data_IF_856435964896
#
_entry.id   IF_856435964896
#
_cell.length_a   1.000
_cell.length_b   1.000
_cell.length_c   1.000
_cell.angle_alpha   90.00
_cell.angle_beta   90.00
_cell.angle_gamma   90.00
#
_symmetry.space_group_name_H-M   'P 1'
#
loop_
_entity.id
_entity.type
_entity.pdbx_description
1 polymer ?
#
# COMPACT_ATOMS: atom_id res chain seq x y z
N UNK A 1 23.52 -37.71 -3.31
CA UNK A 1 23.58 -36.48 -4.26
C UNK A 1 22.89 -35.89 -3.15
N UNK A 2 23.26 -35.10 -2.17
CA UNK A 2 22.23 -34.24 -1.40
C UNK A 2 21.74 -33.23 -1.95
N UNK A 3 20.76 -32.87 -2.33
CA UNK A 3 20.43 -31.62 -2.51
C UNK A 3 20.13 -30.34 -1.75
N UNK A 4 21.30 -29.51 -1.69
CA UNK A 4 21.34 -28.08 -0.89
C UNK A 4 19.93 -27.31 -1.59
N UNK A 5 19.18 -27.23 -0.45
CA UNK A 5 18.11 -26.76 -0.32
C UNK A 5 18.72 -24.75 -0.40
N UNK A 6 18.75 -23.90 -0.93
CA UNK A 6 19.73 -22.67 -0.77
C UNK A 6 18.17 -21.94 -0.75
N UNK A 7 18.12 -22.10 0.91
CA UNK A 7 16.96 -21.56 1.68
C UNK A 7 18.01 -19.83 1.58
N UNK A 8 16.89 -18.87 1.02
CA UNK A 8 17.41 -17.52 0.40
C UNK A 8 17.34 -17.08 2.03
N UNK A 9 18.92 -16.79 1.86
CA UNK A 9 19.14 -16.01 3.63
C UNK A 9 18.51 -14.39 3.10
N UNK A 10 17.42 -13.94 3.49
CA UNK A 10 16.62 -12.65 3.69
C UNK A 10 17.87 -12.08 4.24
N UNK A 11 18.63 -10.97 3.79
CA UNK A 11 19.65 -10.35 4.74
C UNK A 11 18.74 -9.83 6.24
N UNK A 12 19.45 -9.64 7.37
CA UNK A 12 18.95 -8.98 8.56
C UNK A 12 18.67 -7.74 8.67
N UNK A 13 18.75 -7.16 7.63
CA UNK A 13 17.60 -5.93 7.23
C UNK A 13 16.67 -5.84 6.58
N UNK A 14 15.97 -6.83 7.07
CA UNK A 14 14.53 -6.99 6.04
C UNK A 14 13.52 -6.49 7.76
N UNK A 15 12.72 -5.23 7.48
CA UNK A 15 12.33 -4.90 9.04
C UNK A 15 11.59 -6.21 9.15
N UNK A 16 10.92 -6.21 10.42
CA UNK A 16 10.27 -7.22 10.95
C UNK A 16 8.67 -6.69 10.64
N UNK A 17 8.78 -5.76 9.40
CA UNK A 17 7.22 -5.20 9.38
C UNK A 17 6.59 -6.61 8.04
N UNK A 18 7.61 -7.44 7.92
CA UNK A 18 7.61 -8.28 6.54
C UNK A 18 6.53 -9.19 7.29
N UNK A 19 6.26 -10.19 9.00
CA UNK A 19 5.34 -10.39 9.87
C UNK A 19 3.85 -9.82 10.11
N UNK A 20 4.07 -8.69 10.34
CA UNK A 20 2.97 -7.87 10.30
C UNK A 20 2.11 -7.82 8.84
N UNK A 21 1.89 -8.51 8.11
CA UNK A 21 1.71 -8.52 6.69
C UNK A 21 0.34 -9.25 6.71
N UNK A 22 -0.78 -8.46 6.87
CA UNK A 22 -1.77 -8.56 5.87
C UNK A 22 -2.05 -9.78 5.36
N UNK A 23 -3.29 -10.64 6.18
CA UNK A 23 -4.48 -11.39 5.83
C UNK A 23 -4.91 -11.04 4.08
N UNK A 24 -4.09 -10.33 3.55
CA UNK A 24 -4.43 -9.62 2.22
C UNK A 24 -3.20 -9.26 1.01
N UNK A 25 -2.28 -9.90 1.69
CA UNK A 25 -1.24 -9.41 0.53
C UNK A 25 -1.04 -10.72 -0.17
N UNK A 26 -1.47 -10.40 -1.63
CA UNK A 26 -1.05 -11.90 -2.16
C UNK A 26 0.45 -12.03 -2.45
N UNK A 27 0.59 -12.90 -1.35
CA UNK A 27 2.31 -13.52 -1.59
C UNK A 27 3.15 -13.89 -2.53
N UNK A 28 2.04 -14.84 -3.39
CA UNK A 28 3.22 -14.51 -4.75
C UNK A 28 3.53 -13.73 -5.61
N UNK A 29 2.36 -13.01 -5.60
CA UNK A 29 2.21 -11.24 -6.40
C UNK A 29 3.20 -10.80 -6.22
N UNK A 30 3.41 -10.34 -4.62
CA UNK A 30 4.70 -9.51 -3.84
C UNK A 30 5.92 -10.52 -4.30
N UNK A 31 6.08 -11.65 -4.31
CA UNK A 31 7.36 -12.14 -4.78
C UNK A 31 7.83 -12.12 -5.88
N UNK A 32 6.77 -12.26 -6.81
CA UNK A 32 7.25 -11.52 -8.27
C UNK A 32 7.82 -10.33 -8.32
N UNK A 33 6.92 -9.40 -8.05
CA UNK A 33 7.03 -7.97 -8.01
C UNK A 33 8.19 -7.90 -7.32
N UNK A 34 8.82 -8.19 -6.01
CA UNK A 34 10.07 -8.00 -5.38
C UNK A 34 10.92 -8.40 -6.44
N UNK A 35 10.94 -9.59 -6.98
CA UNK A 35 12.14 -10.43 -7.78
C UNK A 35 12.27 -9.43 -8.94
N UNK A 36 11.40 -8.92 -9.55
CA UNK A 36 11.10 -8.16 -11.28
C UNK A 36 11.89 -6.38 -10.43
N UNK A 37 11.83 -6.40 -9.18
CA UNK A 37 11.73 -4.73 -8.97
C UNK A 37 12.69 -4.50 -8.00
N UNK A 38 13.54 -5.44 -7.32
CA UNK A 38 13.98 -5.47 -5.92
C UNK A 38 14.40 -4.62 -5.08
N UNK A 39 15.31 -3.27 -6.42
CA UNK A 39 15.85 -2.23 -5.90
C UNK A 39 15.02 -0.98 -5.33
N UNK A 40 13.69 -1.39 -6.20
CA UNK A 40 12.67 0.35 -5.84
C UNK A 40 11.94 -0.49 -4.27
N UNK A 41 11.52 -2.20 -4.35
CA UNK A 41 11.22 -2.73 -2.87
C UNK A 41 12.23 -2.35 -1.84
N UNK A 42 13.43 -3.00 -2.05
CA UNK A 42 14.26 -2.44 -1.11
C UNK A 42 14.32 -0.99 -0.46
N UNK A 43 14.34 -0.07 -1.06
CA UNK A 43 14.65 1.54 -0.95
C UNK A 43 12.85 2.11 -0.69
N UNK A 44 12.15 1.29 -0.72
CA UNK A 44 10.78 1.61 0.22
C UNK A 44 10.54 1.13 1.18
N UNK A 45 11.32 0.06 1.12
CA UNK A 45 11.08 -0.45 3.05
C UNK A 45 12.40 -0.04 4.05
N UNK A 46 13.57 0.52 3.34
CA UNK A 46 14.65 1.38 3.95
C UNK A 46 13.86 2.67 4.32
N UNK A 47 13.40 3.95 3.54
CA UNK A 47 12.45 4.58 3.76
C UNK A 47 11.77 4.72 5.13
N UNK A 48 10.89 3.48 5.27
CA UNK A 48 10.01 3.35 6.43
C UNK A 48 10.66 2.70 7.64
N UNK A 49 11.93 2.94 7.32
CA UNK A 49 12.95 2.12 8.63
C UNK A 49 13.77 3.80 8.92
N UNK A 50 13.38 4.59 8.11
CA UNK A 50 14.00 5.99 9.12
C UNK A 50 13.46 6.55 10.32
N UNK A 51 14.66 6.89 11.11
CA UNK A 51 14.59 7.06 12.29
C UNK A 51 13.94 8.29 12.56
N UNK A 52 13.87 9.62 11.86
CA UNK A 52 12.48 10.37 11.50
C UNK A 52 11.65 10.52 11.26
N UNK A 53 10.80 9.01 10.52
CA UNK A 53 9.74 8.91 9.81
C UNK A 53 8.57 9.55 10.33
N UNK A 54 8.61 9.58 11.39
CA UNK A 54 7.17 10.46 12.80
C UNK A 54 7.30 12.00 12.46
N UNK A 55 8.29 12.71 12.15
CA UNK A 55 8.76 14.06 12.03
C UNK A 55 8.63 14.63 10.81
N UNK A 56 8.27 13.91 9.60
CA UNK A 56 8.49 14.18 7.95
C UNK A 56 7.08 15.01 8.21
N UNK A 57 7.54 16.10 7.62
CA UNK A 57 6.45 17.13 7.15
C UNK A 57 5.11 16.02 6.25
N UNK A 58 4.00 16.50 6.08
CA UNK A 58 3.40 16.18 5.38
C UNK A 58 3.76 16.78 3.72
N UNK A 59 4.05 15.56 2.41
CA UNK A 59 4.28 16.04 1.05
C UNK A 59 4.76 14.93 0.16
N UNK A 60 5.46 14.80 -0.64
CA UNK A 60 6.35 13.88 -1.73
C UNK A 60 7.43 13.85 -1.69
N UNK A 61 8.08 12.65 -1.28
CA UNK A 61 9.50 12.29 -1.03
C UNK A 61 9.79 11.59 -2.35
N UNK A 62 10.60 11.57 -3.08
CA UNK A 62 11.67 10.78 -4.06
C UNK A 62 12.29 9.58 -3.02
N UNK A 63 12.42 8.41 -3.34
CA UNK A 63 12.75 7.18 -2.63
C UNK A 63 13.70 6.90 -3.74
N UNK A 64 13.54 6.02 -4.25
CA UNK A 64 14.46 5.37 -5.40
C UNK A 64 13.73 4.88 -6.87
N UNK A 65 14.38 5.72 -8.16
CA UNK A 65 13.55 5.50 -9.33
C UNK A 65 12.47 6.29 -9.76
N UNK A 66 11.38 5.31 -9.99
CA UNK A 66 10.21 5.81 -10.04
C UNK A 66 9.37 5.67 -8.66
N UNK A 67 9.87 5.50 -7.67
CA UNK A 67 9.36 4.86 -6.04
C UNK A 67 9.31 6.39 -5.35
N UNK A 68 8.30 6.92 -4.88
CA UNK A 68 8.43 8.12 -4.04
C UNK A 68 6.70 7.56 -3.14
N UNK A 69 7.48 8.31 -2.21
CA UNK A 69 6.53 8.60 -0.77
C UNK A 69 5.45 9.97 -0.89
N UNK A 70 4.41 9.43 -0.44
CA UNK A 70 3.69 10.56 0.25
C UNK A 70 3.31 10.32 1.51
N UNK A 71 3.91 11.12 2.62
CA UNK A 71 3.51 11.64 4.05
C UNK A 71 2.08 12.00 3.66
N UNK A 72 1.20 11.57 4.61
CA UNK A 72 -0.50 11.96 4.60
C UNK A 72 -0.55 12.00 6.73
N UNK A 73 -0.85 13.92 6.64
CA UNK A 73 -0.99 14.16 7.96
C UNK A 73 -2.60 14.66 7.74
N UNK A 74 -3.34 13.92 8.01
CA UNK A 74 -4.74 14.62 7.79
C UNK A 74 -5.82 13.79 8.32
N UNK A 75 -7.21 13.52 8.23
CA UNK A 75 -7.77 13.12 9.24
C UNK A 75 -8.74 11.84 8.43
N UNK A 76 -9.63 10.85 8.95
CA UNK A 76 -10.13 9.72 8.38
C UNK A 76 -11.40 10.39 7.63
N UNK A 77 -12.23 9.90 7.39
CA UNK A 77 -13.09 10.42 6.31
C UNK A 77 -14.37 9.33 6.27
N UNK A 78 -15.73 10.05 6.40
CA UNK A 78 -16.87 9.27 6.71
C UNK A 78 -17.47 8.68 5.23
N UNK A 79 -16.68 9.41 4.36
CA UNK A 79 -16.95 8.78 2.72
C UNK A 79 -15.99 9.10 1.90
N UNK A 80 -15.21 7.66 1.01
CA UNK A 80 -14.12 8.11 0.00
C UNK A 80 -14.58 7.13 -0.66
N UNK A 81 -14.23 7.68 -2.01
CA UNK A 81 -14.31 6.70 -3.86
C UNK A 81 -13.47 5.46 -3.04
N UNK A 82 -13.40 4.23 -4.39
CA UNK A 82 -12.71 3.59 -4.36
C UNK A 82 -11.80 4.35 -5.71
N UNK A 83 -10.52 3.78 -5.05
CA UNK A 83 -9.23 3.80 -5.95
C UNK A 83 -8.87 2.47 -6.78
N UNK A 84 -8.83 2.62 -8.37
CA UNK A 84 -7.94 1.36 -8.64
C UNK A 84 -6.42 2.33 -9.95
N UNK A 85 -5.66 1.46 -9.21
CA UNK A 85 -4.30 1.66 -10.02
C UNK A 85 -4.09 0.78 -11.46
N UNK A 86 -3.44 1.22 -12.26
CA UNK A 86 -2.92 0.32 -13.44
C UNK A 86 -1.59 -0.14 -13.25
N UNK A 87 -0.26 0.96 -13.00
CA UNK A 87 0.87 0.76 -12.99
C UNK A 87 1.53 1.40 -11.67
N UNK A 88 1.26 0.95 -10.85
CA UNK A 88 1.55 1.35 -9.26
C UNK A 88 0.83 0.69 -8.33
N UNK A 89 2.11 -0.24 -7.50
CA UNK A 89 1.53 -0.96 -6.46
C UNK A 89 1.63 0.55 -4.88
N UNK A 90 0.72 0.20 -4.31
CA UNK A 90 0.46 1.30 -2.91
C UNK A 90 0.98 0.16 -1.54
N UNK A 91 1.85 1.08 -1.18
CA UNK A 91 1.89 0.68 0.51
C UNK A 91 1.33 1.66 1.21
N UNK A 92 0.67 1.24 1.95
CA UNK A 92 0.26 2.02 3.05
C UNK A 92 0.72 1.68 4.63
N UNK A 93 1.50 2.66 5.46
CA UNK A 93 2.20 2.35 6.14
C UNK A 93 1.37 3.40 7.28
N UNK A 94 1.12 2.89 8.52
CA UNK A 94 0.09 3.66 9.72
C UNK A 94 1.54 4.32 10.21
N UNK A 95 2.30 5.67 10.83
CA UNK A 95 2.54 5.55 11.45
C UNK A 95 2.43 6.52 13.09
N UNK A 96 0.64 6.31 12.59
CA UNK A 96 -0.02 7.36 13.76
C UNK A 96 -1.66 7.82 13.75
N UNK A 97 -2.55 7.07 14.49
CA UNK A 97 -3.64 7.03 14.37
C UNK A 97 -3.80 5.25 13.46
N UNK A 98 -5.07 5.47 13.63
CA UNK A 98 -5.38 4.08 12.38
C UNK A 98 -6.80 4.07 11.00
N UNK A 99 -6.28 3.72 10.40
CA UNK A 99 -7.41 3.41 9.19
C UNK A 99 -8.14 2.40 8.76
N UNK A 100 -9.61 2.25 8.57
CA UNK A 100 -10.33 1.25 7.62
C UNK A 100 -9.87 1.45 6.63
N UNK A 101 -9.41 -0.33 6.03
CA UNK A 101 -9.22 -0.36 4.07
C UNK A 101 -9.88 -1.30 3.84
N UNK A 102 -10.79 -0.71 2.76
CA UNK A 102 -11.82 -1.64 2.13
C UNK A 102 -11.20 -2.07 0.55
N UNK A 103 -11.21 -3.01 0.48
CA UNK A 103 -10.21 -3.55 -0.76
C UNK A 103 -11.36 -4.66 -1.23
N UNK A 104 -11.05 -4.99 -3.07
CA UNK A 104 -11.82 -5.96 -3.89
C UNK A 104 -10.73 -6.04 -4.96
N UNK A 105 -12.03 -6.92 -5.76
CA UNK A 105 -11.43 -7.55 -7.17
C UNK A 105 -11.34 -6.11 -7.58
N UNK A 106 -11.04 -6.14 -9.35
CA UNK A 106 -11.73 -4.62 -10.37
C UNK A 106 -13.12 -5.04 -10.84
N UNK A 107 -13.40 -6.75 -10.98
CA UNK A 107 -14.94 -6.66 -11.28
C UNK A 107 -15.72 -6.41 -10.52
N UNK A 108 -15.05 -6.07 -9.16
CA UNK A 108 -16.22 -5.89 -8.58
C UNK A 108 -16.82 -4.51 -7.91
N UNK A 109 -16.08 -3.48 -8.35
CA UNK A 109 -16.35 -2.50 -8.44
C UNK A 109 -17.27 -1.81 -9.53
N UNK A 110 -18.04 -0.76 -8.77
CA UNK A 110 -19.62 -0.57 -9.37
C UNK A 110 -19.54 1.43 -9.33
N UNK A 111 -20.54 1.79 -10.19
CA UNK A 111 -20.85 3.39 -10.33
C UNK A 111 -19.33 3.93 -10.38
N UNK A 112 -19.00 4.11 -11.69
CA UNK A 112 -17.79 4.85 -12.11
C UNK A 112 -17.83 6.42 -11.71
N UNK A 113 -16.84 6.48 -10.96
CA UNK A 113 -17.23 8.02 -10.75
C UNK A 113 -16.40 9.03 -11.87
N UNK A 114 -15.35 8.65 -11.78
CA UNK A 114 -13.92 9.02 -13.00
C UNK A 114 -13.30 8.23 -13.50
N UNK A 115 -13.48 8.49 -14.86
CA UNK A 115 -12.44 7.38 -15.70
C UNK A 115 -11.20 7.37 -15.30
N UNK A 116 -10.31 6.67 -15.95
CA UNK A 116 -9.06 6.04 -15.93
C UNK A 116 -8.17 7.35 -16.39
N UNK A 117 -7.67 8.14 -15.45
CA UNK A 117 -6.45 9.42 -15.48
C UNK A 117 -5.32 9.10 -15.54
N UNK A 118 -4.57 8.81 -16.86
CA UNK A 118 -3.44 8.27 -17.31
C UNK A 118 -2.17 9.19 -16.68
N UNK A 119 -2.48 10.63 -15.91
CA UNK A 119 -1.47 11.18 -15.58
C UNK A 119 -0.96 10.78 -13.99
N UNK A 120 -2.33 10.23 -13.69
CA UNK A 120 -2.52 9.99 -12.17
C UNK A 120 -2.21 8.67 -11.97
N UNK A 121 -2.28 7.93 -13.02
CA UNK A 121 -2.74 6.60 -12.59
C UNK A 121 -3.64 6.10 -11.57
N UNK A 122 -4.92 6.63 -11.75
CA UNK A 122 -6.17 6.09 -11.24
C UNK A 122 -7.05 6.56 -12.19
N UNK A 123 -8.53 5.67 -11.41
CA UNK A 123 -9.68 5.95 -11.53
C UNK A 123 -10.18 5.46 -10.13
N UNK A 124 -11.53 6.31 -10.63
CA UNK A 124 -12.19 6.13 -9.08
C UNK A 124 -14.15 5.13 -9.05
N UNK A 125 -14.21 4.72 -8.08
CA UNK A 125 -15.63 4.28 -8.08
C UNK A 125 -15.99 4.30 -6.57
N UNK A 126 -17.62 4.72 -6.61
CA UNK A 126 -18.39 5.03 -5.48
C UNK A 126 -18.60 3.80 -4.86
N UNK A 127 -18.97 2.53 -5.24
CA UNK A 127 -18.78 1.20 -4.45
C UNK A 127 -18.43 0.40 -5.20
N UNK A 128 -18.03 -0.94 -4.16
CA UNK A 128 -18.29 -2.43 -4.61
C UNK A 128 -18.98 -3.28 -4.45
N UNK A 129 -19.30 -4.37 -5.20
CA UNK A 129 -20.90 -5.16 -5.22
C UNK A 129 -20.64 -6.36 -4.01
N UNK A 130 -19.05 -6.64 -3.68
CA UNK A 130 -18.13 -7.15 -2.74
C UNK A 130 -17.24 -7.01 -2.17
N UNK A 131 -16.73 -6.82 -1.19
CA UNK A 131 -15.63 -6.45 -1.05
C UNK A 131 -14.67 -7.10 0.51
N UNK A 132 -13.56 -7.04 0.99
CA UNK A 132 -12.98 -7.62 1.82
C UNK A 132 -12.45 -6.02 3.04
N UNK A 133 -11.99 -6.06 4.14
CA UNK A 133 -11.86 -4.79 5.24
C UNK A 133 -10.53 -5.41 6.16
N UNK A 134 -10.06 -4.20 6.24
CA UNK A 134 -9.23 -4.32 6.99
C UNK A 134 -8.27 -3.26 7.94
N UNK A 135 -8.41 -3.38 9.80
CA UNK A 135 -8.31 -1.91 9.99
C UNK A 135 -6.36 -2.09 9.78
N UNK A 136 -5.93 -1.00 9.93
CA UNK A 136 -4.56 -0.60 9.64
C UNK A 136 -4.14 -0.21 11.53
N UNK A 137 -3.64 -0.36 12.26
CA UNK A 137 -3.07 0.20 12.77
C UNK A 137 -1.85 1.25 13.45
N UNK A 138 -1.01 1.91 14.16
CA UNK A 138 0.36 2.34 13.76
C UNK A 138 1.37 1.21 13.63
N UNK A 139 2.17 1.36 13.15
CA UNK A 139 3.29 -0.10 12.51
C UNK A 139 3.19 -0.76 11.79
N UNK A 140 1.84 -0.83 11.28
CA UNK A 140 0.95 -1.89 10.33
C UNK A 140 0.98 -1.10 8.60
N UNK A 141 1.18 -1.81 8.04
CA UNK A 141 0.84 -1.67 6.78
C UNK A 141 -0.10 -2.93 5.80
N UNK A 142 -0.19 -2.14 4.60
CA UNK A 142 -0.97 -3.39 3.24
C UNK A 142 -0.03 -2.63 2.29
N UNK A 143 0.06 -4.01 1.55
CA UNK A 143 0.57 -3.69 -0.30
C UNK A 143 -0.94 -4.36 -0.93
N UNK A 144 -1.20 -3.07 -2.00
CA UNK A 144 -2.20 -3.12 -2.69
C UNK A 144 -2.18 -3.15 -4.24
N UNK A 145 -1.93 -3.86 -4.91
CA UNK A 145 -1.11 -4.24 -6.39
C UNK A 145 -2.63 -3.89 -7.17
N UNK A 146 -2.15 -3.73 -8.53
CA UNK A 146 -2.96 -3.27 -9.60
C UNK A 146 -4.68 -4.06 -9.70
N UNK A 147 -4.44 -5.35 -9.10
CA UNK A 147 -5.84 -5.78 -8.63
C UNK A 147 -6.99 -6.00 -7.83
N UNK A 148 -6.26 -4.94 -6.87
CA UNK A 148 -7.35 -4.76 -5.91
C UNK A 148 -7.42 -3.48 -5.63
N UNK A 149 -8.47 -2.70 -6.16
CA UNK A 149 -9.03 -2.14 -6.18
C UNK A 149 -9.85 -1.75 -4.67
N UNK A 150 -8.94 -0.24 -3.89
CA UNK A 150 -9.10 0.15 -2.70
C UNK A 150 -9.86 1.30 -2.27
N UNK A 151 -10.25 1.78 -0.90
CA UNK A 151 -10.75 2.49 -0.61
C UNK A 151 -9.97 2.91 1.00
N UNK A 152 -9.63 3.67 0.60
CA UNK A 152 -8.84 3.78 2.41
C UNK A 152 -9.59 5.14 2.94
N UNK A 153 -8.32 5.78 4.17
CA UNK A 153 -8.77 6.61 4.74
C UNK A 153 -10.37 6.66 5.55
N UNK A 154 -10.94 5.45 5.49
CA UNK A 154 -11.98 5.26 6.73
C UNK A 154 -11.85 5.44 8.08
N UNK A 155 -12.78 5.82 8.90
CA UNK A 155 -12.64 5.28 10.58
C UNK A 155 -13.19 4.33 10.59
N UNK A 156 -12.22 3.47 11.43
CA UNK A 156 -12.42 2.21 11.95
C UNK A 156 -13.66 1.92 12.60
N UNK A 157 -13.51 3.24 13.12
CA UNK A 157 -15.11 3.34 14.30
C UNK A 157 -16.36 4.47 13.86
N UNK A 158 -16.62 4.45 12.79
CA UNK A 158 -17.24 5.32 12.04
C UNK A 158 -17.15 7.21 12.28
N UNK A 159 -16.11 7.00 13.08
CA UNK A 159 -16.14 8.63 13.46
C UNK A 159 -14.54 9.19 12.72
N UNK A 160 -14.35 9.77 12.44
CA UNK A 160 -13.43 11.13 11.90
C UNK A 160 -12.32 11.64 12.78
N UNK A 161 -11.06 10.92 12.67
CA UNK A 161 -10.01 10.95 13.83
C UNK A 161 -8.92 11.12 12.63
N UNK A 162 -7.46 11.93 13.54
CA UNK A 162 -6.33 12.32 13.08
C UNK A 162 -5.49 10.59 12.41
N UNK A 163 -4.64 11.30 11.57
CA UNK A 163 -3.90 9.99 10.67
C UNK A 163 -2.86 10.51 10.15
N UNK A 164 -1.68 9.75 10.71
CA UNK A 164 -0.42 10.07 9.96
C UNK A 164 -0.16 8.97 9.47
N UNK A 165 -0.16 9.11 8.13
CA UNK A 165 0.23 7.44 7.39
C UNK A 165 1.21 8.17 6.09
N UNK A 166 2.19 6.89 6.01
CA UNK A 166 2.70 7.28 4.66
C UNK A 166 2.40 5.73 3.39
N UNK A 167 1.99 6.68 2.08
CA UNK A 167 2.10 5.96 1.01
C UNK A 167 2.77 5.88 0.01
N UNK A 168 3.55 4.82 -0.20
CA UNK A 168 5.21 4.04 -0.82
C UNK A 168 3.96 4.25 -2.50
N UNK A 169 4.10 4.56 -2.95
CA UNK A 169 3.96 4.41 -4.68
C UNK A 169 5.11 3.93 -5.50
N UNK A 170 5.15 2.43 -5.88
CA UNK A 170 5.82 1.98 -6.22
C UNK A 170 5.69 1.11 -7.15
N UNK A 171 5.96 1.06 -8.56
CA UNK A 171 6.28 0.91 -10.52
C UNK A 171 5.81 -0.75 -10.12
N UNK A 172 4.62 -0.70 -10.58
CA UNK A 172 3.84 -2.33 -11.33
C UNK A 172 5.17 -2.37 -12.10
N UNK A 173 5.06 -3.86 -12.31
CA UNK A 173 6.21 -4.09 -13.31
C UNK A 173 5.25 -5.59 -14.29
N UNK A 174 4.68 -5.24 -15.08
CA UNK A 174 4.31 -7.05 -15.91
C UNK A 174 5.19 -7.71 -16.11
N UNK A 175 5.07 -8.58 -15.61
CA UNK A 175 5.70 -9.81 -16.02
C UNK A 175 5.97 -10.32 -17.78
#
# INVERSE_FOLDING_TARGET
MTILSAALAICACTPKIYDAANATLDKKVFAEQYKLNKAEWDAAFEFLQRPDLAELPAGQYEVYGRTYAKVQIDRTRESVNYELHHNVIDLFYIVEGEELVNYCKPEDLTELVSPYNEKKDVEYYKSASKQNSVVLTKGKYIVLFPSDGHQPMLPPDGNPAPIHKIVLKIPYVTP
#
